data_IF_421973936623
#
_entry.id   IF_421973936623
#
_cell.length_a   1.000
_cell.length_b   1.000
_cell.length_c   1.000
_cell.angle_alpha   90.00
_cell.angle_beta   90.00
_cell.angle_gamma   90.00
#
_symmetry.space_group_name_H-M   'P 1'
#
loop_
_entity.id
_entity.type
_entity.pdbx_description
1 polymer ?
#
# COMPACT_ATOMS: atom_id res chain seq x y z
N UNK A 1 -5.03 -34.79 -11.28
CA UNK A 1 -5.12 -34.51 -9.66
C UNK A 1 -4.87 -33.31 -9.18
N UNK A 2 -5.86 -32.89 -8.00
CA UNK A 2 -6.35 -31.37 -7.71
C UNK A 2 -5.02 -30.83 -6.60
N UNK A 3 -4.09 -30.31 -7.12
CA UNK A 3 -3.10 -30.18 -6.06
C UNK A 3 -3.84 -29.50 -4.66
N UNK A 4 -4.45 -30.32 -3.89
CA UNK A 4 -4.81 -29.63 -2.83
C UNK A 4 -3.37 -29.36 -1.55
N UNK A 5 -3.79 -28.01 -1.94
CA UNK A 5 -2.63 -26.67 -1.49
C UNK A 5 -3.32 -26.65 0.07
N UNK A 6 -2.51 -27.44 1.20
CA UNK A 6 -2.64 -26.88 2.40
C UNK A 6 -1.94 -25.75 2.73
N UNK A 7 -3.12 -24.72 2.77
CA UNK A 7 -2.24 -23.52 2.78
C UNK A 7 -1.90 -23.15 4.01
N UNK A 8 -1.40 -23.76 4.62
CA UNK A 8 -0.83 -23.50 6.11
C UNK A 8 0.50 -22.64 6.04
N UNK A 9 0.60 -21.78 4.83
CA UNK A 9 1.39 -20.73 4.92
C UNK A 9 1.12 -19.80 5.70
N UNK A 10 2.47 -19.85 6.93
CA UNK A 10 1.91 -18.64 7.95
C UNK A 10 1.96 -17.19 7.54
N UNK A 11 1.27 -16.51 6.95
CA UNK A 11 0.86 -15.00 6.43
C UNK A 11 1.77 -14.25 7.55
N UNK A 12 1.87 -14.56 8.79
CA UNK A 12 2.23 -13.53 9.78
C UNK A 12 3.55 -13.98 9.69
N UNK A 13 4.26 -15.00 9.52
CA UNK A 13 5.92 -15.68 9.56
C UNK A 13 6.02 -14.65 7.87
N UNK A 14 5.57 -14.99 6.83
CA UNK A 14 6.01 -14.51 5.59
C UNK A 14 5.99 -13.10 6.34
N UNK A 15 4.98 -12.43 6.22
CA UNK A 15 4.98 -11.04 6.24
C UNK A 15 6.13 -10.43 6.94
N UNK A 16 6.22 -10.86 8.58
CA UNK A 16 7.32 -10.40 9.49
C UNK A 16 8.78 -10.77 8.56
N UNK A 17 8.33 -12.25 7.63
CA UNK A 17 9.76 -12.05 6.89
C UNK A 17 10.70 -10.98 6.14
N UNK A 18 9.66 -10.08 5.65
CA UNK A 18 10.16 -9.30 4.79
C UNK A 18 10.79 -8.13 5.39
N UNK A 19 11.78 -8.00 4.68
CA UNK A 19 13.01 -6.87 5.06
C UNK A 19 12.23 -5.62 5.03
N UNK A 20 12.38 -4.68 6.51
CA UNK A 20 11.72 -3.67 7.09
C UNK A 20 10.16 -3.44 6.93
N UNK A 21 9.43 -4.31 6.49
CA UNK A 21 8.15 -4.81 6.96
C UNK A 21 7.43 -4.35 8.25
N UNK A 22 8.52 -4.34 9.52
CA UNK A 22 8.02 -3.96 10.66
C UNK A 22 7.86 -2.47 10.96
N UNK A 23 9.17 -1.89 10.33
CA UNK A 23 9.02 -0.31 10.18
C UNK A 23 7.84 0.32 9.71
N UNK A 24 7.26 -0.35 8.57
CA UNK A 24 6.12 0.24 7.86
C UNK A 24 5.02 -0.20 8.08
N UNK A 25 4.53 -0.84 9.06
CA UNK A 25 3.16 -1.52 9.81
C UNK A 25 3.55 -1.08 11.05
N UNK A 26 4.76 -0.42 12.13
CA UNK A 26 4.77 0.05 13.34
C UNK A 26 4.84 2.20 13.12
N UNK A 27 4.80 2.57 12.09
CA UNK A 27 4.80 3.61 11.86
C UNK A 27 3.32 4.08 11.47
N UNK A 28 2.80 5.39 12.60
CA UNK A 28 1.60 5.44 12.72
C UNK A 28 0.81 6.12 11.42
N UNK A 29 -0.18 6.19 10.80
CA UNK A 29 -0.97 6.69 9.91
C UNK A 29 -2.51 6.89 9.84
N UNK A 30 -2.69 7.90 9.42
CA UNK A 30 -4.30 8.32 9.47
C UNK A 30 -4.95 7.49 7.80
N UNK A 31 -4.16 7.12 7.04
CA UNK A 31 -4.36 6.94 5.75
C UNK A 31 -4.88 5.31 5.77
N UNK A 32 -5.84 4.70 5.12
CA UNK A 32 -5.75 3.53 5.29
C UNK A 32 -5.57 2.86 3.66
N UNK A 33 -4.81 1.69 4.28
CA UNK A 33 -3.74 0.74 3.39
C UNK A 33 -4.70 0.50 2.30
N UNK A 34 -6.41 0.81 2.26
CA UNK A 34 -6.20 0.10 0.90
C UNK A 34 -6.58 0.90 -0.16
N UNK A 35 -6.39 2.30 -0.24
CA UNK A 35 -6.18 3.46 -1.50
C UNK A 35 -4.55 3.13 -1.75
N UNK A 36 -3.75 2.37 -1.45
CA UNK A 36 -2.32 1.87 -1.36
C UNK A 36 -2.60 0.12 -2.05
N UNK A 37 -3.94 -0.24 -2.66
CA UNK A 37 -4.07 -1.86 -3.08
C UNK A 37 -3.75 -1.46 -4.35
N UNK A 38 -2.66 -2.12 -4.93
CA UNK A 38 -2.43 -2.66 -6.60
C UNK A 38 -3.06 -4.63 -6.71
N UNK A 39 -4.72 -4.22 -6.20
CA UNK A 39 -5.01 -5.58 -6.65
C UNK A 39 -5.17 -5.62 -8.16
N UNK A 40 -5.52 -4.55 -8.98
CA UNK A 40 -5.84 -4.73 -10.74
C UNK A 40 -4.50 -5.81 -11.28
N UNK A 41 -3.06 -5.18 -10.95
CA UNK A 41 -2.36 -5.98 -11.38
C UNK A 41 -1.20 -7.18 -10.83
N UNK A 42 -1.84 -7.41 -9.40
CA UNK A 42 -1.12 -8.95 -8.82
C UNK A 42 -2.64 -9.82 -8.78
N UNK A 43 -3.51 -9.47 -8.79
CA UNK A 43 -4.48 -10.95 -8.17
C UNK A 43 -5.13 -11.07 -9.68
N UNK A 44 -5.58 -12.89 -10.20
CA UNK A 44 -5.76 -12.87 -10.70
C UNK A 44 -7.03 -12.86 -11.18
N UNK A 45 -8.04 -13.23 -9.86
CA UNK A 45 -9.43 -12.99 -10.09
C UNK A 45 -9.87 -11.77 -9.75
N UNK A 46 -11.12 -11.16 -10.49
CA UNK A 46 -11.79 -9.89 -10.36
C UNK A 46 -12.50 -10.05 -8.59
N UNK A 47 -12.79 -8.50 -8.57
CA UNK A 47 -13.80 -8.79 -7.07
C UNK A 47 -14.96 -9.54 -7.18
N UNK A 48 -15.78 -9.42 -8.23
CA UNK A 48 -16.76 -10.17 -9.04
C UNK A 48 -16.89 -11.60 -8.96
N UNK A 49 -15.74 -12.14 -9.31
CA UNK A 49 -15.24 -13.44 -9.36
C UNK A 49 -15.50 -14.09 -8.16
N UNK A 50 -14.93 -13.21 -6.82
CA UNK A 50 -15.45 -13.62 -5.53
C UNK A 50 -16.43 -13.52 -5.03
N UNK A 51 -17.41 -12.93 -5.77
CA UNK A 51 -18.37 -12.73 -5.28
C UNK A 51 -19.90 -13.45 -5.99
N UNK A 52 -18.96 -14.19 -7.20
CA UNK A 52 -20.78 -15.25 -7.87
C UNK A 52 -21.19 -16.07 -6.88
N UNK A 53 -22.31 -16.10 -7.55
CA UNK A 53 -23.09 -16.94 -6.15
C UNK A 53 -22.58 -18.48 -5.91
N UNK A 54 -22.27 -19.00 -6.67
CA UNK A 54 -21.86 -20.29 -6.89
C UNK A 54 -20.63 -20.13 -5.64
N UNK A 55 -20.27 -19.50 -5.54
CA UNK A 55 -18.56 -19.30 -4.84
C UNK A 55 -19.14 -18.72 -2.94
N UNK A 56 -20.55 -17.73 -3.11
CA UNK A 56 -20.71 -16.93 -1.99
C UNK A 56 -21.47 -18.42 -1.13
N UNK A 57 -22.79 -18.94 -2.14
CA UNK A 57 -23.47 -20.05 -2.01
C UNK A 57 -23.31 -21.30 -1.30
N UNK A 58 -21.40 -21.23 -1.62
CA UNK A 58 -20.98 -22.56 -1.06
C UNK A 58 -21.27 -23.46 0.19
N UNK A 59 -21.31 -24.54 -0.09
CA UNK A 59 -22.60 -25.40 1.50
C UNK A 59 -21.63 -25.08 2.63
N UNK A 60 -20.29 -24.60 2.86
CA UNK A 60 -19.07 -23.90 3.73
C UNK A 60 -19.65 -22.36 4.26
N UNK A 61 -20.92 -21.91 3.55
CA UNK A 61 -21.28 -20.73 3.50
C UNK A 61 -20.54 -19.58 3.38
N UNK A 62 -19.86 -19.39 2.52
CA UNK A 62 -19.20 -18.50 1.87
C UNK A 62 -17.31 -19.02 1.09
N UNK A 63 -16.83 -18.37 0.87
CA UNK A 63 -15.40 -18.13 -0.22
C UNK A 63 -14.56 -18.21 1.80
N UNK A 64 -13.38 -19.44 1.65
CA UNK A 64 -12.81 -19.10 3.16
C UNK A 64 -11.62 -18.14 2.21
N UNK A 65 -11.17 -17.53 3.68
CA UNK A 65 -10.17 -16.62 3.63
C UNK A 65 -9.95 -16.38 5.30
N UNK A 66 -8.92 -15.69 5.43
CA UNK A 66 -8.42 -15.38 6.03
C UNK A 66 -8.51 -13.38 6.54
N UNK A 67 -8.65 -13.24 7.43
CA UNK A 67 -9.08 -11.60 7.38
C UNK A 67 -7.40 -10.84 8.70
N UNK A 68 -7.25 -9.76 8.23
CA UNK A 68 -6.64 -8.90 9.32
C UNK A 68 -7.16 -8.72 10.39
N UNK A 69 -7.57 -8.80 11.59
CA UNK A 69 -7.61 -7.81 13.17
C UNK A 69 -6.79 -7.25 13.74
N UNK A 70 -7.35 -5.98 13.75
CA UNK A 70 -6.13 -5.22 14.84
C UNK A 70 -6.66 -5.34 16.59
N UNK A 71 -5.77 -6.06 17.26
CA UNK A 71 -6.36 -5.82 18.72
C UNK A 71 -5.78 -4.89 19.07
N UNK A 72 -6.20 -3.64 19.90
CA UNK A 72 -5.87 -2.97 20.91
C UNK A 72 -4.18 -3.26 21.56
N UNK A 73 -4.44 -4.39 21.62
CA UNK A 73 -3.15 -4.97 22.45
C UNK A 73 -2.10 -5.40 21.52
N UNK A 74 -1.88 -5.28 19.99
CA UNK A 74 -0.85 -5.51 19.71
C UNK A 74 0.23 -4.32 19.66
N UNK A 75 1.67 -4.68 20.15
CA UNK A 75 2.46 -4.01 21.01
C UNK A 75 3.55 -3.90 19.54
N UNK A 76 3.22 -4.98 18.67
CA UNK A 76 4.17 -4.89 17.14
C UNK A 76 3.60 -4.53 15.92
N UNK A 77 1.80 -3.92 15.68
CA UNK A 77 1.76 -3.28 14.89
C UNK A 77 1.01 -4.29 13.91
N UNK A 78 1.47 -5.69 13.88
CA UNK A 78 1.03 -6.46 12.57
C UNK A 78 -0.52 -7.01 12.99
N UNK A 79 -1.32 -6.96 11.95
CA UNK A 79 -2.71 -7.77 12.45
C UNK A 79 -2.57 -9.01 12.79
N UNK A 80 -3.32 -9.31 13.90
CA UNK A 80 -3.55 -10.86 13.41
C UNK A 80 -4.63 -11.87 12.38
N UNK A 81 -3.91 -12.92 12.04
CA UNK A 81 -5.10 -13.79 11.19
C UNK A 81 -6.24 -14.56 11.04
N UNK A 82 -7.04 -14.17 11.03
CA UNK A 82 -8.77 -14.76 11.64
C UNK A 82 -9.22 -15.58 10.64
N UNK A 83 -9.16 -17.02 10.62
CA UNK A 83 -10.06 -17.60 9.75
C UNK A 83 -11.56 -16.85 9.77
N UNK A 84 -11.99 -16.64 8.33
CA UNK A 84 -13.02 -16.20 7.78
C UNK A 84 -13.73 -16.68 6.55
N UNK A 85 -15.27 -16.65 6.09
CA UNK A 85 -16.18 -16.81 4.86
C UNK A 85 -16.48 -15.60 4.40
N UNK A 86 -16.52 -15.25 3.52
CA UNK A 86 -16.88 -13.96 2.14
C UNK A 86 -18.22 -14.65 2.02
N UNK A 87 -19.18 -13.49 2.58
CA UNK A 87 -20.80 -13.82 2.52
C UNK A 87 -21.43 -12.67 1.25
N UNK A 88 -20.89 -11.58 1.16
CA UNK A 88 -21.29 -10.24 0.34
C UNK A 88 -20.28 -9.23 0.17
N UNK A 89 -20.81 -8.64 -0.94
CA UNK A 89 -19.54 -7.40 -0.66
C UNK A 89 -19.87 -6.60 -1.90
N UNK A 90 -19.55 -5.93 -2.01
CA UNK A 90 -19.63 -4.49 -3.09
C UNK A 90 -18.53 -4.98 -3.90
N UNK A 91 -18.82 -5.00 -5.47
CA UNK A 91 -17.19 -5.09 -6.17
C UNK A 91 -16.56 -3.65 -6.66
N UNK A 92 -17.76 -2.95 -6.79
CA UNK A 92 -17.00 -1.44 -7.18
C UNK A 92 -16.07 -0.36 -5.68
N UNK A 93 -16.47 -0.83 -4.57
CA UNK A 93 -15.46 -0.60 -3.50
C UNK A 93 -14.21 -1.23 -3.63
N UNK A 94 -14.78 -2.64 -4.24
CA UNK A 94 -13.87 -3.80 -3.51
C UNK A 94 -13.77 -4.49 -2.29
N UNK A 95 -15.08 -4.18 -1.22
CA UNK A 95 -15.30 -4.07 0.10
C UNK A 95 -15.97 -5.30 0.64
N UNK A 96 -16.03 -6.55 1.00
CA UNK A 96 -16.49 -7.16 1.66
C UNK A 96 -17.02 -7.56 2.86
N UNK A 97 -17.97 -8.21 3.00
CA UNK A 97 -18.60 -8.64 4.36
C UNK A 97 -18.44 -10.33 4.45
N UNK A 98 -17.39 -9.91 5.86
CA UNK A 98 -16.79 -11.03 6.00
C UNK A 98 -17.64 -11.49 7.32
N UNK A 99 -17.78 -13.00 7.27
CA UNK A 99 -18.20 -13.81 9.00
C UNK A 99 -17.15 -14.25 9.40
N UNK A 100 -16.35 -13.61 10.49
CA UNK A 100 -15.45 -14.62 11.74
C UNK A 100 -15.82 -15.83 12.15
N UNK A 101 -15.11 -16.84 12.27
CA UNK A 101 -14.98 -18.41 12.03
C UNK A 101 -15.16 -18.31 13.67
N UNK A 102 -14.69 -17.59 14.36
CA UNK A 102 -14.26 -17.31 16.05
C UNK A 102 -15.93 -17.07 16.73
N UNK A 103 -16.50 -16.73 16.17
CA UNK A 103 -18.31 -15.83 16.86
C UNK A 103 -18.90 -15.96 16.20
N UNK A 104 -18.82 -15.99 14.96
CA UNK A 104 -19.89 -15.82 13.58
C UNK A 104 -20.56 -14.72 13.47
N UNK A 105 -19.36 -13.29 13.66
CA UNK A 105 -20.22 -11.83 13.55
C UNK A 105 -19.86 -11.81 12.09
N UNK A 106 -20.53 -11.07 11.48
CA UNK A 106 -20.06 -9.96 10.00
C UNK A 106 -19.50 -8.75 10.66
N UNK A 107 -18.39 -9.01 9.70
CA UNK A 107 -17.67 -8.22 9.48
C UNK A 107 -17.86 -6.99 8.07
N UNK A 108 -18.83 -5.85 8.26
CA UNK A 108 -19.28 -5.72 7.02
C UNK A 108 -18.03 -4.33 6.31
N UNK A 109 -17.65 -3.83 5.14
CA UNK A 109 -16.94 -3.45 4.33
C UNK A 109 -15.42 -3.84 4.25
N UNK A 110 -14.93 -4.79 4.46
CA UNK A 110 -13.63 -5.23 5.00
C UNK A 110 -12.77 -5.50 3.25
N UNK A 111 -11.93 -4.45 3.25
CA UNK A 111 -10.89 -4.45 2.02
C UNK A 111 -10.29 -5.26 1.34
N UNK A 112 -9.84 -5.72 -0.03
CA UNK A 112 -9.10 -6.50 -0.58
C UNK A 112 -7.90 -6.57 0.46
N UNK A 113 -7.17 -5.61 0.73
CA UNK A 113 -5.89 -5.61 1.32
C UNK A 113 -5.30 -6.12 2.74
N UNK A 114 -7.01 -6.41 3.25
CA UNK A 114 -7.01 -7.33 4.78
C UNK A 114 -7.27 -8.35 4.70
N UNK A 115 -7.96 -9.12 3.67
CA UNK A 115 -8.19 -10.44 3.07
C UNK A 115 -7.02 -11.34 2.23
N UNK A 116 -6.76 -12.58 2.36
CA UNK A 116 -6.20 -13.75 1.85
C UNK A 116 -6.75 -15.11 1.69
N UNK A 117 -7.01 -14.74 0.27
CA UNK A 117 -8.45 -15.94 -0.14
C UNK A 117 -7.29 -17.18 0.80
N UNK A 118 -8.11 -18.50 0.78
CA UNK A 118 -7.63 -19.55 1.11
C UNK A 118 -7.38 -20.60 -0.79
N UNK A 119 -7.70 -19.99 -1.39
CA UNK A 119 -6.84 -20.16 -2.93
C UNK A 119 -6.14 -19.16 -3.56
N UNK A 120 -5.77 -17.93 -2.73
CA UNK A 120 -4.55 -17.08 -3.11
C UNK A 120 -3.19 -17.80 -2.91
N UNK A 121 -1.91 -17.68 -3.36
CA UNK A 121 -0.65 -17.80 -3.11
C UNK A 121 -0.64 -16.58 -1.54
N UNK A 122 0.04 -17.32 -0.71
CA UNK A 122 0.15 -16.54 0.12
C UNK A 122 1.12 -15.63 0.08
N UNK A 123 2.36 -15.75 -0.50
CA UNK A 123 3.48 -14.72 -0.92
C UNK A 123 3.25 -13.80 -1.72
N UNK A 124 2.32 -14.34 -2.56
CA UNK A 124 1.64 -13.11 -3.95
C UNK A 124 1.08 -11.84 -2.87
N UNK A 125 -0.03 -12.68 -1.67
CA UNK A 125 -0.25 -11.51 -0.76
C UNK A 125 0.29 -10.83 -0.04
N UNK A 126 1.24 -11.48 0.34
CA UNK A 126 2.29 -10.57 1.33
C UNK A 126 2.98 -10.38 0.79
N UNK A 127 3.62 -9.95 -0.71
CA UNK A 127 4.34 -8.80 -1.49
C UNK A 127 3.41 -7.81 -1.88
N UNK A 128 2.01 -8.16 -2.00
CA UNK A 128 0.64 -7.28 -2.60
C UNK A 128 0.83 -6.07 -1.31
N UNK A 129 0.62 -6.61 -0.24
CA UNK A 129 0.18 -6.14 1.24
C UNK A 129 1.54 -5.24 1.18
N UNK A 130 2.52 -5.93 1.39
CA UNK A 130 3.67 -5.33 1.79
C UNK A 130 4.14 -4.11 0.15
N UNK A 131 4.18 -4.48 -0.66
CA UNK A 131 3.98 -3.23 -1.24
C UNK A 131 2.87 -1.60 -1.17
N UNK A 132 1.64 -2.30 -0.91
CA UNK A 132 0.61 -1.57 -0.43
C UNK A 132 1.41 -0.51 1.01
N UNK A 133 2.13 -0.99 2.16
CA UNK A 133 2.64 -0.65 3.12
C UNK A 133 3.98 0.63 2.47
N UNK A 134 4.43 0.23 1.25
CA UNK A 134 5.88 0.60 0.70
C UNK A 134 5.32 2.21 0.07
N UNK A 135 4.10 1.87 -0.05
CA UNK A 135 3.26 3.08 -1.35
C UNK A 135 2.97 4.09 -0.40
N UNK A 136 2.40 3.42 0.63
CA UNK A 136 1.33 4.23 1.90
C UNK A 136 2.87 5.30 2.38
N UNK A 137 3.75 4.58 2.52
CA UNK A 137 4.79 5.44 3.33
C UNK A 137 5.57 6.48 2.92
N UNK A 138 5.67 6.18 0.86
CA UNK A 138 6.21 6.84 -0.07
C UNK A 138 5.08 8.31 0.07
N UNK A 139 3.86 7.83 0.03
CA UNK A 139 2.57 8.75 -0.38
C UNK A 139 2.50 9.82 1.25
N UNK A 140 3.22 9.22 2.43
CA UNK A 140 3.34 10.21 3.17
C UNK A 140 4.14 10.76 3.16
N UNK A 141 5.57 10.31 2.72
CA UNK A 141 6.74 11.36 2.91
C UNK A 141 6.46 12.22 1.58
N UNK A 142 5.67 12.44 0.28
CA UNK A 142 5.59 13.17 0.16
C UNK A 142 4.93 14.09 0.31
N UNK A 143 3.56 13.64 1.33
CA UNK A 143 2.90 14.88 1.90
C UNK A 143 3.41 15.65 2.77
N UNK A 144 4.14 15.21 3.44
CA UNK A 144 4.99 15.67 4.50
C UNK A 144 6.41 16.74 3.45
N UNK A 145 6.62 16.42 2.71
CA UNK A 145 7.90 17.39 1.60
C UNK A 145 6.94 18.72 1.04
N UNK A 146 5.54 17.88 0.19
CA UNK A 146 4.77 19.07 -0.14
C UNK A 146 4.29 20.26 0.55
N UNK A 147 3.81 19.64 1.86
CA UNK A 147 3.45 20.75 2.96
C UNK A 147 4.38 21.12 3.58
N UNK A 148 5.88 20.57 3.91
CA UNK A 148 7.11 21.94 4.41
C UNK A 148 7.36 22.43 2.93
N UNK A 149 6.84 22.52 1.91
CA UNK A 149 6.85 23.50 1.02
C UNK A 149 6.43 24.18 1.00
N UNK A 150 4.81 24.27 1.27
CA UNK A 150 3.71 25.02 1.09
C UNK A 150 4.15 26.01 2.27
N UNK A 151 4.81 25.57 3.58
CA UNK A 151 4.78 25.93 4.87
C UNK A 151 5.81 26.64 5.01
N UNK A 152 6.93 26.95 3.72
CA UNK A 152 8.35 27.51 4.10
C UNK A 152 7.67 29.30 3.57
N UNK A 153 8.29 29.95 5.14
CA UNK A 153 7.69 31.10 4.78
C UNK A 153 8.63 32.34 3.69
N UNK A 154 7.56 32.82 2.39
CA UNK A 154 8.47 33.45 1.84
C UNK A 154 8.71 34.33 2.34
N UNK A 155 9.56 34.31 3.01
CA UNK A 155 11.03 35.71 3.36
C UNK A 155 11.45 35.76 2.41
N UNK A 156 11.36 37.47 1.58
CA UNK A 156 11.52 38.37 1.04
C UNK A 156 13.10 39.06 1.42
N UNK A 157 13.00 38.98 2.97
CA UNK A 157 13.75 39.56 3.75
C UNK A 157 14.88 38.94 4.36
N UNK A 158 15.09 37.53 4.22
CA UNK A 158 15.96 36.52 4.81
C UNK A 158 17.35 36.35 3.87
N UNK A 159 18.41 37.54 3.93
CA UNK A 159 19.50 37.75 3.83
C UNK A 159 20.32 36.22 3.83
N UNK A 160 20.04 35.32 3.23
CA UNK A 160 20.47 34.07 3.22
C UNK A 160 21.97 34.28 1.99
N UNK A 161 22.72 34.92 3.15
CA UNK A 161 24.27 35.00 2.93
C UNK A 161 25.12 33.61 2.28
N UNK A 162 25.00 34.20 1.04
CA UNK A 162 25.67 32.79 -0.44
C UNK A 162 25.43 31.53 0.33
N UNK A 163 24.32 30.71 0.00
CA UNK A 163 24.49 28.98 0.17
C UNK A 163 26.22 28.42 0.54
N UNK A 164 26.67 28.19 1.29
CA UNK A 164 28.06 27.65 1.66
C UNK A 164 28.05 26.66 0.27
N UNK A 165 29.30 26.70 -0.49
CA UNK A 165 29.10 25.59 -1.66
C UNK A 165 28.79 24.15 -1.32
N UNK A 166 29.52 23.67 -0.28
CA UNK A 166 28.80 22.75 -0.31
C UNK A 166 27.16 22.52 -0.02
N UNK A 167 26.34 23.32 -0.33
CA UNK A 167 24.68 22.99 0.05
C UNK A 167 24.38 22.81 -1.43
N UNK A 168 25.28 24.13 -2.19
CA UNK A 168 24.87 24.25 -4.08
C UNK A 168 25.30 22.95 -4.40
N UNK A 169 26.87 22.71 -4.32
CA UNK A 169 27.11 21.25 -4.57
C UNK A 169 26.07 19.70 -4.46
N UNK A 170 25.60 19.96 -3.67
CA UNK A 170 24.26 18.66 -3.01
C UNK A 170 23.45 18.66 -3.53
N UNK A 171 22.68 20.30 -3.52
CA UNK A 171 21.18 20.71 -4.45
C UNK A 171 21.66 20.22 -5.63
N UNK A 172 22.68 20.32 -6.96
CA UNK A 172 23.41 20.40 -8.12
C UNK A 172 23.57 18.90 -8.80
N UNK A 173 24.11 17.89 -6.89
CA UNK A 173 24.05 16.50 -7.05
C UNK A 173 22.99 15.98 -7.08
N UNK A 174 21.85 16.26 -6.65
CA UNK A 174 20.76 15.84 -6.48
C UNK A 174 19.94 16.26 -7.71
N UNK A 175 19.99 17.39 -8.39
CA UNK A 175 19.08 17.64 -9.10
C UNK A 175 19.91 17.08 -10.94
N UNK A 176 21.29 16.64 -10.55
CA UNK A 176 21.82 16.48 -11.86
C UNK A 176 21.93 14.41 -11.91
N UNK A 177 21.82 14.09 -10.37
CA UNK A 177 22.01 12.79 -10.92
C UNK A 177 20.73 12.33 -10.39
N UNK A 178 19.75 12.38 -9.93
CA UNK A 178 18.20 11.95 -9.24
C UNK A 178 17.31 12.43 -10.04
N UNK A 179 17.38 13.59 -10.99
CA UNK A 179 15.98 13.84 -11.91
C UNK A 179 15.69 12.79 -12.83
N UNK A 180 14.93 12.12 -12.99
CA UNK A 180 14.07 11.41 -14.36
C UNK A 180 14.18 12.28 -15.34
N UNK A 181 14.24 11.92 -16.88
CA UNK A 181 14.38 12.28 -17.73
C UNK A 181 13.45 13.65 -18.46
N UNK A 182 12.42 13.34 -17.80
CA UNK A 182 11.24 14.81 -17.77
C UNK A 182 11.79 15.93 -17.62
N UNK A 183 12.58 16.20 -16.98
CA UNK A 183 12.87 17.66 -16.90
C UNK A 183 14.07 18.64 -17.51
N UNK A 184 14.37 17.61 -18.66
CA UNK A 184 15.31 18.06 -19.70
C UNK A 184 15.12 19.21 -20.95
N UNK A 185 13.32 18.69 -21.00
CA UNK A 185 12.68 18.78 -22.34
C UNK A 185 11.96 20.43 -21.81
N UNK A 186 11.97 20.96 -20.69
CA UNK A 186 11.67 22.52 -20.26
C UNK A 186 12.43 23.40 -19.98
N UNK A 187 14.04 23.15 -19.86
CA UNK A 187 14.28 24.55 -19.20
C UNK A 187 15.46 24.73 -20.43
N UNK A 188 15.20 24.15 -21.83
CA UNK A 188 16.29 24.95 -22.55
C UNK A 188 15.45 25.32 -24.07
N UNK A 189 14.31 26.40 -24.19
CA UNK A 189 13.79 26.77 -25.41
C UNK A 189 15.00 27.79 -25.77
N UNK A 190 16.25 28.14 -26.42
CA UNK A 190 16.94 28.61 -27.23
C UNK A 190 16.45 30.50 -26.83
N UNK A 191 17.25 31.29 -25.47
CA UNK A 191 17.28 32.65 -26.45
C UNK A 191 18.22 32.81 -27.62
N UNK A 192 17.86 33.52 -28.79
CA UNK A 192 18.66 33.17 -29.81
C UNK A 192 19.08 34.58 -29.54
N UNK A 193 20.74 34.38 -29.91
CA UNK A 193 21.91 35.27 -29.48
C UNK A 193 22.28 36.37 -31.32
N UNK A 194 21.72 37.50 -30.99
CA UNK A 194 22.54 38.06 -31.91
C UNK A 194 21.96 39.37 -31.57
N UNK A 195 22.53 40.41 -31.56
CA UNK A 195 23.90 41.12 -32.13
C UNK A 195 24.51 41.73 -33.09
N UNK A 196 24.22 43.00 -33.36
CA UNK A 196 25.20 44.28 -33.70
C UNK A 196 23.97 45.43 -33.17
#
# INVERSE_FOLDING_TARGET
KKRKYRLDGDIDAALRGVEGAERLVNEPHVLSLHFFDDWETRECRSSEQWLEPDAVNAPNGGVRARCAVYPKANKTGFPLWAHCSVVSGDPSTNAYDVRLDKNGKILPGVHRVDLCFDTEDPNVFVARRHAAYVARAKAVAALRSDFYVDSMPANDDVDVGAPHDSTVERIVYIATLGGSKRFREWAFDEVPSGGS
#
